data_IF_891832424273
#
_entry.id   IF_891832424273
#
_cell.length_a   1.000
_cell.length_b   1.000
_cell.length_c   1.000
_cell.angle_alpha   90.00
_cell.angle_beta   90.00
_cell.angle_gamma   90.00
#
_symmetry.space_group_name_H-M   'P 1'
#
loop_
_entity.id
_entity.type
_entity.pdbx_description
1 polymer ?
#
# COMPACT_ATOMS: atom_id res chain seq x y z
N UNK A 1 -5.08 -21.23 6.83
CA UNK A 1 -6.25 -20.80 5.68
C UNK A 1 -6.73 -22.15 4.80
N UNK A 2 -7.64 -22.64 4.96
CA UNK A 2 -7.85 -23.63 4.25
C UNK A 2 -8.97 -22.82 3.24
N UNK A 3 -8.97 -22.15 1.98
CA UNK A 3 -9.84 -21.82 1.29
C UNK A 3 -9.25 -20.69 0.38
N UNK A 4 -8.74 -20.93 -0.57
CA UNK A 4 -8.66 -19.89 -1.65
C UNK A 4 -9.80 -19.23 -2.39
N UNK A 5 -10.39 -20.17 -2.38
CA UNK A 5 -12.32 -20.56 -2.67
C UNK A 5 -13.06 -19.29 -2.29
N UNK A 6 -12.46 -19.34 -0.49
CA UNK A 6 -13.33 -18.50 -0.25
C UNK A 6 -12.79 -16.52 0.34
N UNK A 7 -11.68 -16.54 -0.14
CA UNK A 7 -11.26 -15.59 -0.85
C UNK A 7 -11.43 -14.94 -2.17
N UNK A 8 -11.69 -15.61 -2.97
CA UNK A 8 -12.11 -15.60 -4.54
C UNK A 8 -13.56 -14.64 -4.52
N UNK A 9 -14.30 -15.21 -3.14
CA UNK A 9 -15.74 -15.39 -2.80
C UNK A 9 -15.60 -13.57 -2.59
N UNK A 10 -14.82 -13.73 -1.68
CA UNK A 10 -14.47 -11.96 -1.10
C UNK A 10 -14.39 -10.66 -2.57
N UNK A 11 -13.79 -10.93 -3.13
CA UNK A 11 -12.85 -10.47 -3.83
C UNK A 11 -14.34 -10.61 -5.62
N UNK A 12 -15.32 -11.10 -5.80
CA UNK A 12 -16.18 -11.44 -7.37
C UNK A 12 -16.58 -10.36 -7.48
N UNK A 13 -16.92 -9.07 -6.60
CA UNK A 13 -17.40 -7.85 -7.33
C UNK A 13 -16.91 -6.59 -6.75
N UNK A 14 -15.20 -7.02 -6.88
CA UNK A 14 -14.15 -6.07 -7.52
C UNK A 14 -14.04 -6.07 -8.42
N UNK A 15 -14.25 -4.67 -9.25
CA UNK A 15 -13.87 -4.24 -10.58
C UNK A 15 -11.94 -3.60 -10.66
N UNK A 16 -11.09 -4.41 -10.97
CA UNK A 16 -10.00 -3.68 -11.43
C UNK A 16 -9.67 -3.30 -12.76
N UNK A 17 -8.60 -2.42 -12.51
CA UNK A 17 -7.96 -1.83 -13.60
C UNK A 17 -7.29 -3.12 -14.84
N UNK A 18 -7.06 -2.97 -15.80
CA UNK A 18 -6.70 -3.56 -16.37
C UNK A 18 -5.83 -2.91 -18.10
N UNK A 19 -4.81 -3.21 -18.77
CA UNK A 19 -4.35 -3.04 -19.95
C UNK A 19 -4.95 -3.72 -21.31
N UNK A 20 -6.05 -3.29 -21.92
CA UNK A 20 -6.07 -4.35 -23.19
C UNK A 20 -4.69 -4.73 -23.59
N UNK A 21 -4.73 -5.67 -24.38
CA UNK A 21 -3.60 -6.48 -25.15
C UNK A 21 -2.47 -5.34 -26.10
N UNK A 22 -3.43 -4.65 -26.79
CA UNK A 22 -2.54 -3.68 -27.96
C UNK A 22 -1.52 -3.17 -26.94
N UNK A 23 -2.67 -2.17 -25.95
CA UNK A 23 -1.99 -0.99 -25.10
C UNK A 23 -0.76 -1.84 -24.19
N UNK A 24 -1.20 -2.65 -23.61
CA UNK A 24 0.26 -3.79 -23.01
C UNK A 24 0.95 -3.38 -24.03
N UNK A 25 0.96 -4.40 -25.17
CA UNK A 25 2.55 -4.25 -26.04
C UNK A 25 3.00 -3.01 -26.52
N UNK A 26 2.19 -2.53 -26.52
CA UNK A 26 2.80 -0.94 -27.26
C UNK A 26 3.56 -0.17 -25.67
N UNK A 27 2.89 -0.23 -24.74
CA UNK A 27 4.37 -0.24 -23.41
C UNK A 27 4.97 -0.74 -23.50
N UNK A 28 5.28 -2.08 -23.70
CA UNK A 28 6.45 -2.83 -23.33
C UNK A 28 7.33 -2.41 -24.16
N UNK A 29 6.84 -2.35 -25.57
CA UNK A 29 7.75 -2.10 -26.85
C UNK A 29 8.20 -0.53 -26.96
N UNK A 30 7.18 0.42 -26.55
CA UNK A 30 7.71 1.88 -27.00
C UNK A 30 7.40 3.08 -25.65
N UNK A 31 6.75 2.77 -24.76
CA UNK A 31 6.49 3.72 -23.57
C UNK A 31 7.62 3.38 -22.64
N UNK A 32 7.79 1.74 -22.14
CA UNK A 32 8.67 1.71 -21.17
C UNK A 32 10.00 1.77 -21.76
N UNK A 33 10.40 1.52 -22.79
CA UNK A 33 11.85 2.14 -23.25
C UNK A 33 11.80 3.83 -23.49
N UNK A 34 11.48 3.97 -23.74
CA UNK A 34 11.44 5.59 -23.84
C UNK A 34 11.46 6.28 -22.42
N UNK A 35 10.56 6.24 -21.42
CA UNK A 35 10.43 6.61 -20.10
C UNK A 35 11.79 6.49 -19.72
N UNK A 36 12.01 4.91 -19.44
CA UNK A 36 13.25 4.13 -18.76
C UNK A 36 14.51 5.08 -19.62
N UNK A 37 14.80 5.43 -20.79
CA UNK A 37 15.61 5.57 -21.47
C UNK A 37 16.01 7.52 -22.11
N UNK A 38 14.76 7.65 -22.03
CA UNK A 38 15.00 8.95 -22.61
C UNK A 38 15.90 10.40 -21.27
N UNK A 39 16.46 10.69 -22.12
CA UNK A 39 17.63 11.79 -21.05
C UNK A 39 16.79 12.51 -19.80
N UNK A 40 17.09 12.25 -18.48
CA UNK A 40 16.78 12.36 -17.43
C UNK A 40 16.29 14.12 -17.39
N UNK A 41 17.26 14.89 -17.31
CA UNK A 41 16.73 16.25 -17.46
C UNK A 41 15.90 16.59 -18.80
N UNK A 42 15.89 16.15 -19.86
CA UNK A 42 14.93 16.32 -20.68
C UNK A 42 13.38 15.91 -20.06
N UNK A 43 13.26 14.82 -19.49
CA UNK A 43 11.86 14.12 -18.58
C UNK A 43 11.67 15.28 -17.54
N UNK A 44 12.49 15.33 -16.89
CA UNK A 44 12.11 16.70 -16.06
C UNK A 44 11.70 17.58 -16.29
N UNK A 45 12.80 18.51 -17.54
CA UNK A 45 11.77 19.57 -18.25
C UNK A 45 10.47 19.64 -18.89
N UNK A 46 10.46 18.43 -19.18
CA UNK A 46 8.67 18.41 -19.80
C UNK A 46 8.10 18.23 -18.66
N UNK A 47 8.29 17.68 -17.81
CA UNK A 47 7.18 17.36 -16.67
C UNK A 47 6.96 18.78 -15.54
N UNK A 48 8.40 19.74 -15.72
CA UNK A 48 8.11 21.00 -15.05
C UNK A 48 7.34 22.52 -16.31
N UNK A 49 7.78 22.03 -17.18
CA UNK A 49 6.90 22.78 -18.43
C UNK A 49 5.05 22.47 -18.24
N UNK A 50 4.90 21.02 -18.16
CA UNK A 50 3.28 20.77 -17.97
C UNK A 50 3.15 20.69 -16.89
N UNK A 51 3.67 21.40 -15.97
CA UNK A 51 2.56 21.57 -13.96
C UNK A 51 2.82 20.45 -13.74
N UNK A 52 3.48 19.27 -13.73
CA UNK A 52 3.17 17.96 -13.25
C UNK A 52 3.47 18.19 -11.66
N UNK A 53 1.81 17.65 -11.08
CA UNK A 53 1.74 17.65 -9.43
C UNK A 53 2.48 16.65 -8.99
N UNK A 54 2.28 15.15 -9.53
CA UNK A 54 2.71 14.15 -9.59
C UNK A 54 4.40 14.25 -9.50
N UNK A 55 5.06 14.67 -10.55
CA UNK A 55 6.21 14.82 -10.58
C UNK A 55 6.79 15.58 -8.79
N UNK A 56 5.96 16.81 -9.00
CA UNK A 56 6.63 17.98 -8.24
C UNK A 56 6.37 17.54 -6.63
N UNK A 57 5.57 16.36 -6.26
CA UNK A 57 5.44 15.30 -5.58
C UNK A 57 6.12 14.79 -5.12
N UNK A 58 6.49 14.30 -6.11
CA UNK A 58 7.63 12.92 -5.92
C UNK A 58 9.34 13.36 -6.24
N UNK A 59 9.50 14.47 -6.23
CA UNK A 59 10.32 15.37 -6.19
C UNK A 59 10.54 15.92 -4.93
N UNK A 60 9.28 16.31 -3.81
CA UNK A 60 9.91 16.53 -3.02
C UNK A 60 9.75 15.89 -1.73
N UNK A 61 9.60 14.68 -2.20
CA UNK A 61 9.30 13.10 -1.56
C UNK A 61 8.97 12.31 -1.91
N UNK A 62 10.27 11.71 -2.15
CA UNK A 62 9.97 10.42 -3.37
C UNK A 62 8.97 9.38 -3.06
N UNK A 63 7.98 8.98 -3.46
CA UNK A 63 6.97 8.01 -2.86
C UNK A 63 6.47 8.18 -1.62
N UNK A 64 6.72 9.39 -1.61
CA UNK A 64 5.66 10.09 -0.47
C UNK A 64 4.25 10.21 -0.47
N UNK A 65 3.48 10.24 0.79
CA UNK A 65 2.04 10.25 0.43
C UNK A 65 1.20 11.14 -0.31
N UNK A 66 1.78 12.43 -0.78
CA UNK A 66 0.95 13.28 -1.66
C UNK A 66 0.93 12.57 -3.26
N UNK A 67 2.34 11.94 -3.40
CA UNK A 67 2.38 11.19 -4.70
C UNK A 67 1.46 10.04 -4.88
N UNK A 68 1.81 9.43 -3.36
CA UNK A 68 0.51 8.40 -3.66
C UNK A 68 -1.54 8.65 -3.56
N UNK A 69 -1.87 10.04 -2.99
CA UNK A 69 -2.83 10.43 -3.10
C UNK A 69 -2.89 10.91 -4.73
N UNK A 70 -2.33 11.38 -5.20
CA UNK A 70 -2.57 11.56 -6.72
C UNK A 70 -2.99 10.41 -7.44
N UNK A 71 -2.27 9.63 -7.38
CA UNK A 71 -2.27 8.14 -7.94
C UNK A 71 -3.72 7.52 -7.63
N UNK A 72 -3.76 7.16 -6.30
CA UNK A 72 -5.14 6.99 -5.62
C UNK A 72 -6.46 7.76 -6.18
N UNK A 73 -6.40 9.00 -6.49
CA UNK A 73 -7.81 9.70 -6.90
C UNK A 73 -7.77 9.03 -8.76
N UNK A 74 -6.85 9.06 -9.02
CA UNK A 74 -6.78 8.74 -10.26
C UNK A 74 -7.49 9.75 -11.62
N UNK A 75 -7.95 11.07 -11.35
CA UNK A 75 -8.60 12.04 -11.52
C UNK A 75 -7.51 13.37 -11.68
N UNK A 76 -6.32 13.17 -12.58
CA UNK A 76 -4.95 14.25 -12.10
C UNK A 76 -5.80 15.48 -13.49
N UNK A 77 -5.08 16.76 -13.22
CA UNK A 77 -5.57 18.12 -13.54
C UNK A 77 -5.25 18.09 -15.41
N UNK A 78 -3.40 18.25 -15.07
CA UNK A 78 -2.60 18.36 -15.52
C UNK A 78 -2.44 17.05 -17.09
N UNK A 79 -2.41 17.60 -18.12
CA UNK A 79 -1.69 16.48 -19.43
C UNK A 79 -0.34 15.84 -18.62
N UNK A 80 0.27 15.95 -18.67
CA UNK A 80 1.43 15.11 -18.08
C UNK A 80 0.87 14.04 -16.90
N UNK A 81 0.04 14.39 -15.95
CA UNK A 81 -0.47 13.66 -14.95
C UNK A 81 -1.28 12.68 -15.64
N UNK A 82 -1.90 13.06 -16.09
CA UNK A 82 -3.17 12.31 -16.90
C UNK A 82 -2.34 11.25 -17.63
N UNK A 83 -1.26 11.23 -18.36
CA UNK A 83 -0.20 10.47 -19.27
C UNK A 83 0.21 9.51 -18.06
N UNK A 84 1.13 10.13 -16.85
CA UNK A 84 1.47 9.19 -15.95
C UNK A 84 0.80 8.51 -15.37
N UNK A 85 -0.98 8.86 -15.00
CA UNK A 85 -1.55 8.13 -13.91
C UNK A 85 -2.55 6.74 -14.38
N UNK A 86 -2.70 7.43 -15.67
CA UNK A 86 -4.06 6.74 -16.52
C UNK A 86 -2.70 5.69 -17.60
N UNK A 87 -1.55 6.08 -17.70
CA UNK A 87 -0.66 5.13 -18.82
C UNK A 87 0.12 4.35 -17.91
N UNK A 88 0.39 4.77 -16.98
CA UNK A 88 1.48 4.35 -16.34
C UNK A 88 0.67 2.98 -15.40
N UNK A 89 1.57 1.48 -15.63
CA UNK A 89 1.49 0.43 -14.64
C UNK A 89 0.98 0.74 -13.36
N UNK A 90 2.18 1.35 -13.01
CA UNK A 90 2.55 1.91 -11.51
C UNK A 90 0.99 2.66 -10.32
N UNK A 91 0.45 3.68 -10.60
CA UNK A 91 -0.75 4.09 -10.61
C UNK A 91 -1.28 3.58 -10.80
N UNK A 92 -2.00 2.67 -11.72
CA UNK A 92 -2.74 1.92 -11.88
C UNK A 92 -2.53 0.36 -11.29
N UNK A 93 -1.71 0.00 -10.83
CA UNK A 93 -1.67 -1.05 -9.39
C UNK A 93 -1.72 -0.55 -8.48
N UNK A 94 -1.46 0.58 -8.05
CA UNK A 94 -1.78 1.23 -6.77
C UNK A 94 -3.08 1.41 -6.83
N UNK A 95 -4.12 1.73 -7.51
CA UNK A 95 -5.29 1.79 -7.35
C UNK A 95 -5.68 0.21 -6.80
N UNK A 96 -5.56 -0.51 -7.71
CA UNK A 96 -5.49 -2.36 -7.90
C UNK A 96 -5.64 -2.36 -6.16
N UNK A 97 -3.77 -2.63 -5.43
CA UNK A 97 -4.26 -2.59 -4.72
C UNK A 97 -5.11 -1.87 -3.50
N UNK A 98 -5.13 -1.13 -3.44
CA UNK A 98 -6.04 -0.07 -2.43
C UNK A 98 -7.18 -0.55 -2.31
N UNK A 99 -7.91 -0.86 -3.17
CA UNK A 99 -9.16 -1.63 -3.60
C UNK A 99 -9.33 -3.09 -2.99
N UNK A 100 -8.22 -3.84 -3.64
CA UNK A 100 -7.70 -5.23 -3.39
C UNK A 100 -7.92 -5.59 -1.41
N UNK A 101 -6.79 -4.54 -0.87
CA UNK A 101 -6.19 -4.65 0.09
C UNK A 101 -7.38 -4.19 1.10
N UNK A 102 -8.05 -2.53 0.81
CA UNK A 102 -8.85 -2.08 1.72
C UNK A 102 -10.45 -3.15 1.80
N UNK A 103 -10.78 -4.13 0.44
CA UNK A 103 -11.26 -5.34 1.19
C UNK A 103 -11.35 -6.28 1.36
N UNK A 104 -10.00 -7.03 1.36
CA UNK A 104 -9.25 -8.13 2.56
C UNK A 104 -9.51 -7.14 3.61
N UNK A 105 -8.98 -6.18 4.04
CA UNK A 105 -8.52 -5.79 5.51
C UNK A 105 -9.92 -5.64 6.07
N UNK A 106 -11.54 -5.31 5.04
CA UNK A 106 -12.64 -5.16 5.65
C UNK A 106 -13.16 -6.71 6.19
N UNK A 107 -12.65 -7.88 5.20
CA UNK A 107 -13.44 -9.26 5.57
C UNK A 107 -12.10 -9.53 6.76
N UNK A 108 -11.16 -9.29 6.56
CA UNK A 108 -10.63 -9.23 8.14
C UNK A 108 -11.12 -8.88 9.51
N UNK A 109 -11.76 -7.95 9.74
CA UNK A 109 -12.23 -7.13 10.71
C UNK A 109 -13.53 -8.32 10.81
N UNK A 110 -14.23 -8.67 10.01
CA UNK A 110 -15.65 -8.68 9.87
C UNK A 110 -15.73 -10.18 10.50
N UNK A 111 -14.00 -10.71 10.75
CA UNK A 111 -13.72 -11.90 11.56
C UNK A 111 -12.49 -11.85 12.71
N UNK A 112 -12.43 -10.80 13.19
CA UNK A 112 -11.87 -10.15 14.24
C UNK A 112 -12.88 -11.10 15.66
N UNK A 113 -11.54 -11.91 16.65
CA UNK A 113 -12.90 -12.19 17.60
C UNK A 113 -13.38 -11.44 18.64
N UNK A 114 -13.03 -10.12 18.56
CA UNK A 114 -13.20 -8.81 19.77
C UNK A 114 -14.47 -8.07 18.59
N UNK A 115 -15.22 -7.36 19.72
CA UNK A 115 -16.31 -5.64 18.80
C UNK A 115 -15.82 -5.13 20.38
N UNK A 116 -15.75 -3.88 19.94
CA UNK A 116 -15.36 -3.25 18.27
C UNK A 116 -13.80 -4.11 18.25
N UNK A 117 -13.36 -4.52 17.00
CA UNK A 117 -12.66 -4.73 16.32
C UNK A 117 -11.17 -3.91 16.40
N UNK A 118 -9.68 -4.01 16.81
CA UNK A 118 -8.77 -2.67 16.91
C UNK A 118 -7.61 -3.38 15.68
N UNK A 119 -7.73 -2.25 14.68
CA UNK A 119 -7.13 -2.50 13.57
C UNK A 119 -5.51 -1.40 13.98
N UNK A 120 -4.45 -2.13 13.70
CA UNK A 120 -2.64 -1.35 13.90
C UNK A 120 -2.72 -0.98 12.21
N UNK A 121 -2.71 -0.14 11.61
CA UNK A 121 -1.88 0.47 10.22
C UNK A 121 -0.46 1.09 10.30
N UNK A 122 0.31 0.29 9.91
CA UNK A 122 2.19 0.70 10.24
C UNK A 122 2.33 1.60 8.86
N UNK A 123 2.91 3.04 8.89
CA UNK A 123 3.40 3.46 7.56
C UNK A 123 2.07 3.60 7.03
N UNK A 124 0.94 4.22 7.42
CA UNK A 124 -0.43 4.75 6.86
C UNK A 124 -0.55 5.52 6.33
N UNK A 125 0.36 6.74 6.31
CA UNK A 125 0.63 8.21 5.52
C UNK A 125 -0.80 8.91 5.99
N UNK A 126 -1.88 9.00 5.15
CA UNK A 126 -2.87 9.24 5.18
C UNK A 126 -4.11 8.87 5.60
N UNK A 127 -3.91 7.25 5.46
CA UNK A 127 -4.44 6.31 6.45
C UNK A 127 -6.20 5.67 5.25
N UNK A 128 -5.89 5.99 4.27
CA UNK A 128 -6.87 5.88 3.10
C UNK A 128 -7.55 4.39 2.86
N UNK A 129 -6.38 3.01 2.74
CA UNK A 129 -6.57 1.67 2.81
C UNK A 129 -7.80 1.50 4.19
N UNK A 130 -6.88 1.65 5.48
CA UNK A 130 -7.53 1.41 6.54
C UNK A 130 -8.72 2.09 6.55
N UNK A 131 -8.94 3.31 6.29
CA UNK A 131 -10.29 3.99 6.34
C UNK A 131 -11.52 3.69 5.62
N UNK A 132 -10.45 2.96 4.33
CA UNK A 132 -11.79 2.91 2.81
C UNK A 132 -12.29 0.85 3.68
N UNK A 133 -11.40 0.20 3.99
CA UNK A 133 -11.63 -0.93 5.17
C UNK A 133 -13.00 -0.57 6.05
N UNK A 134 -12.35 0.39 7.13
CA UNK A 134 -13.33 0.68 8.22
C UNK A 134 -14.79 1.10 7.27
N UNK A 135 -14.92 1.46 6.57
CA UNK A 135 -16.14 2.18 6.16
C UNK A 135 -17.49 1.10 5.38
N UNK A 136 -16.35 -0.04 4.43
CA UNK A 136 -16.59 -1.32 4.14
C UNK A 136 -17.14 -2.70 4.73
N UNK A 137 -16.16 -2.29 6.15
CA UNK A 137 -16.98 -3.54 7.40
C UNK A 137 -18.19 -3.42 7.82
N UNK A 138 -19.27 -4.03 8.06
CA UNK A 138 -20.50 -4.14 8.88
C UNK A 138 -20.01 -4.22 10.50
N UNK A 139 -18.93 -4.71 10.70
CA UNK A 139 -19.23 -4.69 12.17
C UNK A 139 -18.37 -3.70 12.70
N UNK A 140 -18.41 -3.12 14.16
CA UNK A 140 -17.36 -2.17 14.78
C UNK A 140 -16.42 -2.89 14.96
N UNK A 141 -15.78 -1.19 14.84
CA UNK A 141 -13.82 -1.49 14.17
C UNK A 141 -13.65 -0.33 14.62
N UNK A 142 -12.24 0.16 15.26
CA UNK A 142 -11.09 1.44 14.96
C UNK A 142 -10.00 0.94 14.62
N UNK A 143 -8.99 2.08 14.35
CA UNK A 143 -8.21 1.96 13.87
C UNK A 143 -6.81 3.15 14.73
N UNK A 144 -5.92 2.41 14.74
CA UNK A 144 -4.34 3.44 15.42
C UNK A 144 -4.25 3.05 14.34
N UNK A 145 -3.69 4.46 13.31
CA UNK A 145 -3.33 5.34 12.30
C UNK A 145 -1.65 5.40 12.75
N UNK A 146 -0.43 4.78 12.26
CA UNK A 146 1.18 4.90 13.06
C UNK A 146 1.89 5.65 11.09
N UNK A 147 2.62 6.90 11.43
CA UNK A 147 3.39 7.09 10.69
C UNK A 147 4.22 8.15 11.68
N UNK A 148 5.86 7.46 10.92
CA UNK A 148 6.68 8.76 11.07
C UNK A 148 6.37 10.09 10.66
N UNK A 149 6.20 10.41 9.52
CA UNK A 149 5.65 11.39 9.11
C UNK A 149 3.77 11.83 9.77
N UNK A 150 3.82 13.53 10.39
CA UNK A 150 2.64 13.42 10.40
C UNK A 150 2.07 14.42 9.42
N UNK A 151 2.66 14.76 8.76
CA UNK A 151 2.26 15.92 7.70
C UNK A 151 1.20 15.49 6.74
N UNK A 152 0.74 14.06 7.03
CA UNK A 152 -0.48 13.41 6.30
C UNK A 152 -1.69 13.17 7.07
N UNK A 153 -1.45 13.58 8.08
CA UNK A 153 -2.40 13.01 9.08
C UNK A 153 -3.98 14.29 9.12
N UNK A 154 -3.05 15.71 8.83
CA UNK A 154 -4.12 16.35 8.64
C UNK A 154 -5.51 16.11 7.10
N UNK A 155 -5.07 15.79 6.15
CA UNK A 155 -5.22 14.83 4.58
C UNK A 155 -6.28 13.41 5.23
N UNK A 156 -5.63 12.91 6.45
CA UNK A 156 -6.30 11.48 6.80
C UNK A 156 -7.44 11.79 7.32
N UNK A 157 -7.61 12.28 8.61
CA UNK A 157 -8.46 13.21 9.19
C UNK A 157 -9.71 13.38 8.54
N UNK A 158 -9.14 14.39 7.33
CA UNK A 158 -10.31 14.84 6.60
C UNK A 158 -11.17 13.77 5.48
N UNK A 159 -10.36 12.99 4.63
CA UNK A 159 -10.57 11.86 4.24
C UNK A 159 -11.66 10.60 5.23
N UNK A 160 -11.01 10.63 6.71
CA UNK A 160 -11.42 9.78 7.11
C UNK A 160 -13.08 10.40 8.18
N UNK A 161 -13.36 11.52 7.71
CA UNK A 161 -14.41 12.30 8.27
C UNK A 161 -15.27 11.88 7.18
N UNK A 162 -15.40 12.22 5.68
CA UNK A 162 -15.91 12.21 4.52
C UNK A 162 -16.61 10.80 3.87
N UNK A 163 -15.55 9.98 4.18
CA UNK A 163 -15.92 8.40 4.77
C UNK A 163 -16.70 7.60 6.06
N UNK A 164 -16.92 8.79 6.57
CA UNK A 164 -18.02 8.49 7.53
C UNK A 164 -17.06 7.55 9.10
N UNK A 165 -16.35 7.62 8.61
CA UNK A 165 -15.23 6.71 9.42
C UNK A 165 -14.23 7.77 10.43
N UNK A 166 -14.40 9.14 10.77
CA UNK A 166 -13.67 10.31 11.38
C UNK A 166 -13.58 9.73 12.55
N UNK A 167 -14.72 9.51 13.25
CA UNK A 167 -14.50 8.99 15.10
C UNK A 167 -14.13 7.25 15.29
N UNK A 168 -13.75 6.89 14.50
CA UNK A 168 -12.81 5.44 14.58
C UNK A 168 -11.61 4.91 13.78
N UNK A 169 -11.06 6.66 13.60
CA UNK A 169 -9.34 6.76 13.31
C UNK A 169 -8.50 7.22 14.20
N UNK A 170 -7.94 6.78 14.96
CA UNK A 170 -6.58 7.67 15.60
C UNK A 170 -5.50 7.89 15.04
N UNK A 171 -4.89 8.94 14.55
CA UNK A 171 -3.22 9.25 14.39
C UNK A 171 -2.34 9.33 15.13
N UNK A 172 -1.36 8.70 15.16
CA UNK A 172 0.01 8.56 16.23
C UNK A 172 1.15 8.69 15.12
N UNK A 173 1.62 10.01 15.40
CA UNK A 173 3.33 10.22 15.07
C UNK A 173 4.34 9.28 15.81
N UNK A 174 5.16 8.43 15.71
CA UNK A 174 6.07 7.75 15.62
C UNK A 174 6.65 6.85 15.56
N UNK A 175 8.06 6.16 15.62
CA UNK A 175 8.45 5.11 15.08
C UNK A 175 8.08 3.68 15.53
N UNK A 176 7.20 2.85 14.93
CA UNK A 176 7.46 1.89 15.35
C UNK A 176 7.76 0.43 16.21
N UNK A 177 9.11 0.74 15.65
CA UNK A 177 10.84 0.19 16.25
C UNK A 177 10.61 0.43 17.88
N UNK A 178 10.76 1.31 18.54
CA UNK A 178 10.57 1.87 19.65
C UNK A 178 9.61 2.05 20.58
N UNK A 179 8.73 2.31 19.96
CA UNK A 179 7.54 2.98 20.49
C UNK A 179 6.06 1.99 20.60
N UNK A 180 6.30 0.81 19.82
CA UNK A 180 5.11 0.39 19.07
C UNK A 180 4.28 -0.17 20.64
N UNK A 181 4.80 -0.16 21.92
CA UNK A 181 4.23 -1.17 22.82
C UNK A 181 3.19 -0.11 24.16
N UNK A 182 4.31 1.36 23.86
CA UNK A 182 3.90 2.42 24.60
C UNK A 182 2.48 2.88 23.70
N UNK A 183 2.20 2.79 22.21
CA UNK A 183 1.00 3.59 21.37
C UNK A 183 -0.01 2.68 21.76
N UNK A 184 -0.31 1.20 22.03
CA UNK A 184 -1.29 0.18 22.12
C UNK A 184 -1.69 0.05 23.58
N UNK A 185 -3.27 0.35 23.66
CA UNK A 185 -4.31 0.25 24.98
C UNK A 185 -4.24 -1.38 24.67
N UNK A 186 -4.42 -1.99 23.83
CA UNK A 186 -4.58 -3.53 23.72
C UNK A 186 -4.05 -3.80 22.31
N UNK A 187 -3.56 -5.16 22.12
CA UNK A 187 -3.28 -6.02 21.03
C UNK A 187 -4.20 -6.15 19.99
N UNK A 188 -3.48 -5.50 18.83
CA UNK A 188 -4.20 -5.96 17.95
C UNK A 188 -4.65 -6.70 17.24
N UNK A 189 -5.83 -6.91 16.82
CA UNK A 189 -6.97 -7.96 16.19
C UNK A 189 -6.53 -8.18 14.73
N UNK A 190 -5.98 -6.76 14.12
CA UNK A 190 -5.83 -7.09 12.71
C UNK A 190 -4.72 -5.90 12.63
N UNK A 191 -3.43 -6.45 11.68
CA UNK A 191 -2.78 -5.28 11.25
C UNK A 191 -2.49 -5.26 10.05
N UNK A 192 -2.07 -4.08 9.36
CA UNK A 192 -1.98 -3.61 8.03
C UNK A 192 -1.01 -3.29 8.05
N UNK A 193 0.22 -3.51 7.06
CA UNK A 193 1.54 -2.69 6.99
C UNK A 193 1.67 -2.56 5.38
N UNK A 194 0.86 -1.70 4.33
CA UNK A 194 1.29 -1.46 3.15
C UNK A 194 2.11 -0.33 2.89
N UNK A 195 2.43 -0.48 1.87
CA UNK A 195 3.52 0.39 1.39
C UNK A 195 4.73 0.49 1.99
N UNK A 196 5.39 0.14 3.03
CA UNK A 196 6.08 0.44 3.54
C UNK A 196 7.63 -0.33 3.14
N UNK A 197 7.37 -1.98 3.13
CA UNK A 197 8.02 -2.66 2.90
C UNK A 197 9.04 -2.63 1.79
N UNK A 198 8.98 -2.27 0.54
CA UNK A 198 9.74 -1.77 -0.76
C UNK A 198 10.57 -0.26 -0.08
N UNK A 199 10.45 0.17 0.79
CA UNK A 199 11.49 1.53 1.33
C UNK A 199 12.33 0.86 2.55
N UNK A 200 12.67 -0.22 3.16
CA UNK A 200 13.08 -0.98 4.06
C UNK A 200 14.16 -2.07 3.49
N UNK A 201 15.18 -2.05 4.07
CA UNK A 201 16.20 -3.48 3.83
C UNK A 201 15.30 -4.34 4.56
N UNK A 202 15.83 -6.06 4.12
CA UNK A 202 15.53 -7.35 4.86
C UNK A 202 15.66 -7.01 6.46
N UNK A 203 16.75 -6.63 7.04
CA UNK A 203 17.03 -6.39 8.19
C UNK A 203 16.23 -5.82 9.19
N UNK A 204 15.48 -4.55 8.22
CA UNK A 204 14.42 -3.94 8.85
C UNK A 204 13.04 -4.13 8.59
N UNK A 205 13.06 -4.96 7.55
CA UNK A 205 11.74 -5.53 7.19
C UNK A 205 11.47 -6.80 8.62
N UNK A 206 11.81 -7.53 8.80
CA UNK A 206 12.54 -8.36 9.73
C UNK A 206 12.01 -7.93 10.93
N UNK A 207 13.07 -6.39 11.50
CA UNK A 207 13.07 -6.08 12.88
C UNK A 207 11.59 -5.55 12.95
N UNK A 208 11.12 -4.96 12.36
CA UNK A 208 9.62 -4.08 12.37
C UNK A 208 8.72 -5.04 12.32
N UNK A 209 8.46 -6.09 11.62
CA UNK A 209 7.56 -7.17 11.26
C UNK A 209 8.00 -8.41 12.89
N UNK A 210 8.71 -8.67 13.68
CA UNK A 210 9.23 -8.97 14.90
C UNK A 210 8.41 -8.05 16.14
N UNK A 211 9.10 -7.01 15.72
CA UNK A 211 8.09 -5.96 16.87
C UNK A 211 6.57 -5.62 16.91
N UNK A 212 5.85 -6.04 15.94
CA UNK A 212 4.45 -6.13 15.53
C UNK A 212 3.86 -7.38 16.02
N UNK A 213 4.55 -8.73 15.62
CA UNK A 213 4.29 -9.83 15.84
C UNK A 213 4.12 -9.50 17.14
N UNK A 214 5.32 -9.40 18.17
CA UNK A 214 5.04 -9.38 19.36
C UNK A 214 4.32 -8.78 20.02
N UNK A 215 2.86 -7.97 19.97
CA UNK A 215 1.77 -7.21 20.51
C UNK A 215 1.05 -7.45 20.17
N UNK A 216 0.76 -8.13 18.63
CA UNK A 216 -0.41 -8.59 17.87
C UNK A 216 -0.93 -9.64 19.19
N UNK A 217 -2.59 -10.05 18.78
CA UNK A 217 -3.01 -11.38 19.14
C UNK A 217 -1.99 -12.59 18.93
N UNK A 218 -2.09 -13.73 19.72
CA UNK A 218 -2.28 -14.89 19.20
C UNK A 218 -3.23 -15.39 17.89
N UNK A 219 -2.39 -16.04 16.77
CA UNK A 219 -2.72 -16.04 15.29
C UNK A 219 -3.72 -14.81 14.95
N UNK A 220 -3.55 -13.68 15.06
CA UNK A 220 -4.05 -12.29 14.63
C UNK A 220 -3.53 -12.13 13.27
N UNK A 221 -4.42 -12.20 12.29
CA UNK A 221 -3.93 -11.65 10.95
C UNK A 221 -3.35 -10.68 10.65
N UNK A 222 -2.12 -10.57 9.93
CA UNK A 222 -1.49 -9.22 9.68
C UNK A 222 -1.69 -8.96 7.78
N UNK A 223 -1.66 -7.75 7.04
CA UNK A 223 -1.59 -7.75 5.63
C UNK A 223 0.03 -7.19 5.33
N UNK A 224 0.19 -7.59 4.43
CA UNK A 224 1.38 -7.32 3.23
C UNK A 224 1.41 -6.82 2.42
N UNK A 225 2.47 -6.25 1.46
CA UNK A 225 2.47 -6.53 -0.13
C UNK A 225 3.72 -6.65 -0.44
N UNK A 226 3.82 -6.99 -1.56
CA UNK A 226 5.18 -7.31 -2.15
C UNK A 226 4.99 -5.97 -3.46
N UNK A 227 6.64 -5.73 -3.50
CA UNK A 227 6.39 -5.14 -4.88
C UNK A 227 7.82 -5.33 -6.10
N UNK A 228 6.78 -6.06 -7.05
CA UNK A 228 7.80 -7.10 -7.94
C UNK A 228 8.18 -5.81 -9.19
N UNK A 229 8.94 -6.07 -10.20
CA UNK A 229 9.47 -5.45 -11.05
C UNK A 229 8.65 -5.22 -12.30
N UNK A 230 6.78 -5.73 -11.94
CA UNK A 230 6.40 -6.25 -13.55
C UNK A 230 5.84 -4.39 -13.96
N UNK A 231 5.68 -3.45 -12.99
CA UNK A 231 5.45 -1.72 -13.51
C UNK A 231 6.68 -1.90 -14.72
N UNK A 232 7.42 -2.01 -14.97
CA UNK A 232 8.85 -1.73 -15.71
C UNK A 232 9.21 -0.76 -15.83
N UNK A 233 9.44 0.61 -15.26
CA UNK A 233 9.30 1.88 -15.22
C UNK A 233 10.51 1.74 -13.78
N UNK A 234 11.40 1.16 -13.33
CA UNK A 234 12.17 1.31 -11.90
C UNK A 234 13.19 2.17 -12.65
N UNK A 235 13.76 2.22 -13.57
CA UNK A 235 14.99 3.18 -14.11
C UNK A 235 14.67 4.56 -14.23
N UNK A 236 13.36 4.60 -14.71
CA UNK A 236 12.33 5.77 -14.79
C UNK A 236 12.10 6.39 -13.60
N UNK A 237 11.92 5.89 -12.44
CA UNK A 237 11.54 6.36 -11.04
C UNK A 237 13.22 6.53 -10.37
N UNK A 238 13.44 6.15 -10.63
CA UNK A 238 15.04 6.42 -9.77
C UNK A 238 15.79 7.52 -10.60
N UNK A 239 15.85 7.70 -11.66
CA UNK A 239 16.69 8.70 -12.68
C UNK A 239 15.72 9.94 -12.50
N UNK A 240 14.07 10.05 -12.05
CA UNK A 240 13.59 11.18 -12.81
C UNK A 240 13.16 11.80 -11.50
N UNK A 241 12.27 10.84 -10.73
CA UNK A 241 11.75 11.23 -9.60
C UNK A 241 12.80 10.65 -8.19
N UNK A 242 14.05 10.01 -8.42
CA UNK A 242 15.14 10.20 -7.04
C UNK A 242 14.12 8.73 -6.27
N UNK A 243 13.73 8.40 -6.66
CA UNK A 243 12.61 7.35 -5.99
C UNK A 243 13.35 5.85 -6.41
N UNK A 244 13.91 5.08 -5.05
CA UNK A 244 14.30 4.02 -5.12
C UNK A 244 13.57 2.95 -4.14
N UNK A 245 13.31 2.02 -4.99
CA UNK A 245 12.48 0.83 -4.12
C UNK A 245 13.15 -0.47 -4.56
N UNK A 246 13.28 -1.29 -3.04
CA UNK A 246 13.46 -2.51 -2.97
C UNK A 246 12.07 -3.38 -3.64
N UNK A 247 12.59 -3.98 -4.78
CA UNK A 247 11.71 -4.99 -5.53
C UNK A 247 11.85 -6.70 -4.92
N UNK A 248 10.93 -6.78 -4.36
CA UNK A 248 10.45 -8.55 -3.57
C UNK A 248 9.71 -8.94 -4.34
N UNK A 249 9.52 -10.54 -4.51
CA UNK A 249 8.58 -11.49 -5.16
C UNK A 249 7.82 -11.50 -3.50
N UNK A 250 6.59 -12.39 -3.68
CA UNK A 250 5.24 -12.40 -2.79
C UNK A 250 6.38 -13.84 -1.91
N UNK A 251 7.35 -14.12 -2.44
CA UNK A 251 7.84 -15.94 -1.87
C UNK A 251 8.85 -14.97 -1.08
N UNK A 252 9.78 -14.07 -1.11
CA UNK A 252 11.20 -13.07 -0.59
C UNK A 252 10.06 -12.67 0.32
N UNK A 253 9.19 -11.87 0.58
CA UNK A 253 8.95 -11.68 1.73
C UNK A 253 8.00 -12.07 2.51
N UNK A 254 7.62 -13.17 1.96
CA UNK A 254 6.73 -14.23 3.13
C UNK A 254 8.21 -15.02 3.58
N UNK A 255 9.27 -14.83 3.23
CA UNK A 255 10.54 -15.52 3.44
C UNK A 255 10.98 -14.72 4.58
N UNK A 256 10.61 -13.39 4.64
CA UNK A 256 10.98 -12.31 5.65
C UNK A 256 10.17 -12.39 6.88
N UNK A 257 8.69 -12.23 6.58
CA UNK A 257 7.70 -12.74 7.30
C UNK A 257 7.56 -13.40 7.90
N UNK A 258 8.37 -14.88 7.49
CA UNK A 258 8.42 -16.10 8.53
C UNK A 258 9.35 -15.90 9.62
N UNK A 259 10.82 -15.48 8.78
CA UNK A 259 11.81 -15.25 10.02
C UNK A 259 11.23 -14.22 11.48
N UNK A 260 10.26 -13.00 11.05
CA UNK A 260 9.83 -12.23 11.86
C UNK A 260 8.47 -13.09 12.91
N UNK A 261 8.48 -14.23 12.99
CA UNK A 261 7.18 -15.26 13.33
C UNK A 261 5.97 -15.37 12.57
N UNK A 262 5.61 -14.74 11.48
CA UNK A 262 4.26 -15.05 10.56
C UNK A 262 4.65 -16.55 9.84
N UNK A 263 3.29 -16.85 9.72
CA UNK A 263 3.12 -18.08 8.67
C UNK A 263 1.57 -18.13 8.45
N UNK A 264 0.73 -19.67 7.93
CA UNK A 264 -0.18 -19.49 7.25
C UNK A 264 -0.18 -18.25 6.65
N UNK A 265 0.29 -18.33 5.68
CA UNK A 265 0.75 -17.01 4.15
C UNK A 265 -0.62 -17.62 2.62
N UNK A 266 -1.19 -16.44 2.74
CA UNK A 266 -2.06 -16.66 1.34
C UNK A 266 -1.76 -14.96 0.57
N UNK A 267 -1.34 -15.30 -0.80
CA UNK A 267 -0.86 -14.09 -1.60
C UNK A 267 -1.91 -14.26 -3.03
N UNK A 268 -1.78 -12.83 -3.20
CA UNK A 268 -2.99 -12.58 -3.71
C UNK A 268 -2.86 -11.46 -4.53
N UNK A 269 -1.81 -11.60 -5.99
CA UNK A 269 -1.72 -10.63 -7.02
C UNK A 269 -2.70 -10.04 -7.58
N UNK A 270 -2.46 -8.49 -7.55
CA UNK A 270 -3.43 -7.37 -8.52
C UNK A 270 -3.22 -7.86 -9.51
N UNK A 271 -4.20 -6.94 -10.72
CA UNK A 271 -4.27 -8.00 -11.70
C UNK A 271 -2.81 -7.76 -13.05
N UNK A 272 -2.46 -6.55 -12.61
CA UNK A 272 -1.13 -6.30 -13.40
C UNK A 272 0.23 -7.38 -12.85
N UNK A 273 0.41 -7.86 -11.80
CA UNK A 273 1.18 -8.27 -11.36
C UNK A 273 2.42 -7.68 -10.72
N UNK A 274 2.32 -6.53 -10.40
CA UNK A 274 3.28 -5.39 -9.43
C UNK A 274 2.74 -5.66 -8.58
N UNK A 275 1.69 -5.65 -7.46
CA UNK A 275 1.76 -6.08 -6.20
C UNK A 275 1.28 -7.41 -6.06
N UNK A 276 1.55 -7.88 -4.95
CA UNK A 276 0.86 -8.92 -4.66
C UNK A 276 0.36 -8.74 -2.69
N UNK A 277 -0.91 -9.05 -2.37
CA UNK A 277 -1.09 -8.29 -1.12
C UNK A 277 -1.37 -9.53 -0.28
N UNK A 278 -0.46 -9.67 0.56
CA UNK A 278 -0.13 -11.18 1.68
C UNK A 278 -0.55 -10.74 2.90
N UNK A 279 -1.85 -12.29 3.10
CA UNK A 279 -2.20 -12.50 4.50
C UNK A 279 -1.13 -12.98 5.24
N UNK A 280 -0.40 -12.83 6.77
CA UNK A 280 0.23 -13.90 7.20
C UNK A 280 -0.58 -13.44 8.75
N UNK A 281 -0.37 -15.09 9.32
CA UNK A 281 -1.04 -15.07 10.59
C UNK A 281 0.21 -15.11 11.88
N UNK A 282 0.26 -14.71 12.39
CA UNK A 282 1.24 -13.93 13.89
C UNK A 282 1.11 -16.00 14.11
N UNK A 283 2.24 -16.54 14.47
CA UNK A 283 2.29 -17.97 14.95
C UNK A 283 1.93 -18.11 15.98
N UNK A 284 1.10 -19.27 16.64
CA UNK A 284 1.15 -19.72 17.94
C UNK A 284 2.24 -20.04 18.99
#
# INVERSE_FOLDING_TARGET
>A
MRNGDEVQGWLSDLEFERFGTVRRLLKKVLINPLANYMPAGLMRAVLRLTESELAAANWADPGGWRSMVISYDGNPRQIADKLLVHGGAMPMALRNRRRLAARLLARLIERAPVEPAHVLSLGAGPGIITTDALAQARRKAYATLVDLNADAFEYGREYARRAGAGNRVRFLAGDIRTHIHEMLDHPPDVVEMLGICEYLTDEQVVSIASAVNRVMAGGAPALFNSLSMAHGNDRFFRRVFGLHMNHRSARELQALMGQAGFGDFLSIPEPLGVYHVIIGRKGG
#
